data_IF_994671681037
#
_entry.id   IF_994671681037
#
_cell.length_a   1.000
_cell.length_b   1.000
_cell.length_c   1.000
_cell.angle_alpha   90.00
_cell.angle_beta   90.00
_cell.angle_gamma   90.00
#
_symmetry.space_group_name_H-M   'P 1'
#
loop_
_entity.id
_entity.type
_entity.pdbx_description
1 polymer ?
#
# COMPACT_ATOMS: atom_id res chain seq x y z
N UNK A 1 0.57 18.58 -0.67
CA UNK A 1 1.11 18.98 0.76
C UNK A 1 2.21 18.34 1.08
N UNK A 2 3.83 17.93 1.58
CA UNK A 2 4.47 18.16 1.83
C UNK A 2 4.77 17.38 2.88
N UNK A 3 4.92 16.05 3.70
CA UNK A 3 5.61 15.66 5.05
C UNK A 3 6.00 13.97 4.99
N UNK A 4 6.31 13.74 6.36
CA UNK A 4 6.52 12.90 7.29
C UNK A 4 5.30 12.31 7.95
N UNK A 5 4.59 11.31 7.57
CA UNK A 5 3.80 10.55 8.46
C UNK A 5 4.06 9.06 9.40
N UNK A 6 4.75 9.06 10.18
CA UNK A 6 5.56 7.96 10.92
C UNK A 6 5.32 8.14 12.29
N UNK A 7 4.40 7.37 12.69
CA UNK A 7 3.87 7.37 14.20
C UNK A 7 4.64 6.11 15.09
N UNK A 8 5.29 6.88 16.09
CA UNK A 8 6.14 5.95 17.20
C UNK A 8 5.25 4.58 17.23
N UNK A 9 4.33 4.66 17.71
CA UNK A 9 2.72 3.36 17.50
C UNK A 9 2.54 2.92 16.69
N UNK A 10 2.41 1.53 16.18
CA UNK A 10 2.08 0.55 15.28
C UNK A 10 0.57 1.36 15.31
N UNK A 11 0.86 2.06 14.27
CA UNK A 11 -1.03 2.63 13.65
C UNK A 11 -1.27 2.04 13.14
N UNK A 12 -2.57 1.06 12.60
CA UNK A 12 -2.62 -0.03 11.89
C UNK A 12 -3.37 1.05 10.56
N UNK A 13 -4.24 2.53 10.68
CA UNK A 13 -4.65 2.56 9.40
C UNK A 13 -4.04 4.15 8.72
N UNK A 14 -3.31 4.21 7.74
CA UNK A 14 -2.67 5.64 8.15
C UNK A 14 -2.82 6.32 6.36
N UNK A 15 -2.89 7.44 6.00
CA UNK A 15 -2.80 7.96 4.86
C UNK A 15 -1.99 9.37 4.85
N UNK A 16 -1.31 10.15 3.96
CA UNK A 16 -0.85 11.29 4.20
C UNK A 16 -1.49 12.46 4.18
N UNK A 17 -3.17 11.95 3.89
CA UNK A 17 -4.07 13.17 3.87
C UNK A 17 -5.51 12.66 5.02
N UNK A 18 -5.22 11.69 4.95
CA UNK A 18 -6.62 10.84 6.03
C UNK A 18 -6.33 9.59 6.13
N UNK A 19 -6.53 8.84 7.35
CA UNK A 19 -6.68 7.62 7.87
C UNK A 19 -7.76 6.72 7.24
N UNK A 20 -9.02 7.46 7.30
CA UNK A 20 -10.50 6.85 6.23
C UNK A 20 -10.90 7.95 5.73
N UNK A 21 -11.70 7.87 4.46
CA UNK A 21 -12.78 8.78 3.64
C UNK A 21 -13.49 8.17 3.83
N UNK A 22 -14.65 8.65 3.68
CA UNK A 22 -16.45 8.43 3.65
C UNK A 22 -16.57 9.42 2.56
N UNK A 23 -15.75 10.38 1.90
CA UNK A 23 -16.68 11.82 0.96
C UNK A 23 -16.03 11.50 0.22
N UNK A 24 -15.74 13.02 -0.40
CA UNK A 24 -15.18 13.13 -1.75
C UNK A 24 -13.67 13.54 -1.28
N UNK A 25 -12.51 13.39 -1.68
CA UNK A 25 -11.10 13.59 -1.83
C UNK A 25 -10.92 13.78 -3.37
N UNK A 26 -10.71 15.18 -3.64
CA UNK A 26 -10.48 15.53 -4.98
C UNK A 26 -9.34 16.22 -5.46
N UNK A 27 -8.43 15.86 -6.74
CA UNK A 27 -7.71 17.22 -6.84
C UNK A 27 -6.37 17.51 -5.49
N UNK A 28 -5.97 16.53 -5.13
CA UNK A 28 -5.10 16.64 -3.90
C UNK A 28 -3.85 16.20 -4.73
N UNK A 29 -3.03 16.45 -3.86
CA UNK A 29 -1.38 15.78 -3.68
C UNK A 29 -0.93 15.68 -3.12
N UNK A 30 -0.28 14.21 -2.56
CA UNK A 30 0.62 14.34 -1.23
C UNK A 30 2.30 14.05 -1.91
N UNK A 31 3.03 14.68 -1.15
CA UNK A 31 4.60 13.97 -1.69
C UNK A 31 5.40 13.86 -0.06
N UNK A 32 5.66 12.60 0.09
CA UNK A 32 6.79 12.76 1.12
C UNK A 32 6.17 10.84 1.59
N UNK A 33 6.62 10.27 2.86
CA UNK A 33 6.58 9.60 3.21
C UNK A 33 5.87 8.77 4.82
N UNK A 34 5.37 7.96 4.07
CA UNK A 34 4.09 7.37 5.28
C UNK A 34 4.64 6.07 5.39
N UNK A 35 4.63 5.93 6.83
CA UNK A 35 4.61 4.28 7.26
C UNK A 35 3.57 3.68 8.52
N UNK A 36 3.82 2.93 8.30
CA UNK A 36 2.48 1.95 9.06
C UNK A 36 2.68 0.21 8.97
N UNK A 37 1.62 0.25 10.12
CA UNK A 37 1.48 -1.50 9.90
C UNK A 37 0.13 -2.20 8.90
N UNK A 38 -0.89 -1.97 9.11
CA UNK A 38 -2.25 -2.48 8.63
C UNK A 38 -2.60 -1.82 7.30
N UNK A 39 -2.74 -1.03 7.56
CA UNK A 39 -3.70 -0.02 6.14
C UNK A 39 -2.77 0.95 5.53
N UNK A 40 -2.27 0.97 4.62
CA UNK A 40 -1.14 2.39 4.32
C UNK A 40 -1.19 2.64 2.90
N UNK A 41 -1.61 3.80 3.18
CA UNK A 41 -2.09 4.65 1.66
C UNK A 41 -1.25 5.76 1.44
N UNK A 42 -0.64 6.18 0.78
CA UNK A 42 0.28 7.66 0.55
C UNK A 42 -0.74 8.76 0.34
N UNK A 43 -2.10 8.41 0.17
CA UNK A 43 -2.75 9.25 0.10
C UNK A 43 -4.09 9.14 1.53
N UNK A 44 -4.56 7.64 0.94
CA UNK A 44 -5.71 7.81 2.35
C UNK A 44 -5.40 6.05 2.98
N UNK A 45 -5.71 5.86 4.27
CA UNK A 45 -5.51 4.44 4.65
C UNK A 45 -6.71 3.73 4.04
N UNK A 46 -7.74 3.86 4.30
CA UNK A 46 -8.99 3.28 4.43
C UNK A 46 -9.70 4.13 3.18
N UNK A 47 -10.10 3.64 1.76
CA UNK A 47 -11.17 4.51 1.30
C UNK A 47 -12.84 3.79 1.58
N UNK A 48 -13.26 4.18 2.32
CA UNK A 48 -14.87 3.49 2.66
C UNK A 48 -15.55 3.45 1.61
N UNK A 49 -16.80 2.45 1.70
CA UNK A 49 -17.91 1.87 0.37
C UNK A 49 -18.22 3.67 -0.29
N UNK A 50 -18.65 4.45 0.52
CA UNK A 50 -18.96 5.75 0.12
C UNK A 50 -17.95 7.04 -0.68
N UNK A 51 -17.03 6.16 -0.06
CA UNK A 51 -15.77 7.39 -0.55
C UNK A 51 -14.92 7.45 -1.98
N UNK A 52 -14.82 8.55 -2.44
CA UNK A 52 -14.21 8.95 -3.35
C UNK A 52 -12.68 9.46 -3.75
N UNK A 53 -11.77 8.65 -4.27
CA UNK A 53 -10.17 9.93 -4.47
C UNK A 53 -10.78 9.81 -5.88
N UNK A 54 -10.30 10.91 -6.23
CA UNK A 54 -10.57 11.36 -7.81
C UNK A 54 -9.37 12.28 -8.15
N UNK A 55 -8.39 11.85 -9.44
CA UNK A 55 -8.00 12.72 -10.03
C UNK A 55 -6.75 13.53 -8.91
N UNK A 56 -6.04 12.67 -8.32
CA UNK A 56 -5.30 12.71 -7.05
C UNK A 56 -4.17 12.28 -7.28
N UNK A 57 -2.82 13.07 -6.67
CA UNK A 57 -1.51 12.22 -6.71
C UNK A 57 -0.56 12.06 -5.96
N UNK A 58 0.23 10.90 -5.78
CA UNK A 58 1.05 10.33 -5.14
C UNK A 58 2.78 10.38 -5.66
N UNK A 59 3.64 11.08 -5.34
CA UNK A 59 4.86 11.40 -5.25
C UNK A 59 5.71 11.12 -3.57
N UNK A 60 6.37 9.86 -3.70
CA UNK A 60 6.68 9.72 -2.67
C UNK A 60 7.46 8.18 -1.86
N UNK A 61 7.30 7.62 -0.67
CA UNK A 61 7.65 6.08 -0.06
C UNK A 61 6.30 6.33 0.84
N UNK A 62 5.65 5.02 0.80
CA UNK A 62 4.75 4.22 1.24
C UNK A 62 6.18 3.00 2.31
N UNK A 63 5.53 2.45 3.00
CA UNK A 63 5.59 1.60 3.65
C UNK A 63 4.86 1.20 4.79
N UNK A 64 4.19 -0.42 4.05
CA UNK A 64 2.93 -1.13 4.91
C UNK A 64 3.43 -2.93 5.57
N UNK A 65 2.76 -3.57 6.41
CA UNK A 65 2.17 -4.88 6.71
C UNK A 65 1.98 -5.29 5.89
N UNK A 66 0.89 -5.15 5.88
CA UNK A 66 -0.58 -5.72 4.91
C UNK A 66 -1.17 -5.65 3.79
N UNK A 67 -1.40 -4.23 3.78
CA UNK A 67 -2.08 -3.48 2.95
C UNK A 67 -1.74 -2.19 2.57
N UNK A 68 -0.18 -1.98 1.72
CA UNK A 68 0.07 -0.79 1.19
C UNK A 68 -0.28 -0.15 -0.80
N UNK A 69 -0.17 0.63 -0.35
CA UNK A 69 -1.12 1.60 -2.07
C UNK A 69 -0.46 2.75 -2.06
N UNK A 70 -0.30 3.17 -3.18
CA UNK A 70 0.29 4.52 -3.04
C UNK A 70 -1.06 5.55 -3.39
N UNK A 71 -1.92 5.07 -3.33
CA UNK A 71 -3.54 6.25 -3.47
C UNK A 71 -4.00 5.63 -2.19
N UNK A 72 -4.67 4.25 -2.26
CA UNK A 72 -4.94 4.26 -0.92
C UNK A 72 -4.64 2.74 -0.08
N UNK A 73 -4.13 2.64 0.84
CA UNK A 73 -4.06 0.78 1.58
C UNK A 73 -5.03 0.15 1.32
N UNK A 74 -6.35 0.11 1.37
CA UNK A 74 -7.99 -0.42 1.19
C UNK A 74 -8.73 0.66 0.35
N UNK A 75 -9.53 -0.14 -0.69
CA UNK A 75 -10.28 0.36 -2.03
C UNK A 75 -11.54 -0.10 -0.98
N UNK A 76 -12.78 -0.03 -0.89
CA UNK A 76 -13.83 -0.46 -0.82
C UNK A 76 -14.97 0.47 -1.70
N UNK A 77 -14.89 1.87 -1.94
CA UNK A 77 -15.39 2.68 -2.84
C UNK A 77 -14.86 3.02 -3.74
N UNK A 78 -14.53 4.12 -4.50
CA UNK A 78 -13.94 4.28 -5.54
C UNK A 78 -12.64 5.28 -5.38
N UNK A 79 -11.79 4.59 -6.48
CA UNK A 79 -10.52 5.78 -6.71
C UNK A 79 -10.07 5.62 -8.57
N UNK A 80 -10.81 6.52 -8.89
CA UNK A 80 -10.43 7.08 -9.95
C UNK A 80 -9.79 8.42 -10.58
N UNK A 81 -8.78 7.72 -11.89
CA UNK A 81 -8.12 9.01 -12.49
C UNK A 81 -7.35 9.52 -11.61
N UNK A 82 -6.58 8.73 -10.65
CA UNK A 82 -5.36 9.18 -9.45
C UNK A 82 -4.19 8.39 -10.18
N UNK A 83 -2.53 9.06 -9.71
CA UNK A 83 -1.62 8.76 -10.09
C UNK A 83 -0.83 8.51 -8.87
N UNK A 84 0.19 7.37 -8.87
CA UNK A 84 1.24 6.79 -8.22
C UNK A 84 2.54 7.31 -9.22
N UNK A 85 3.99 8.03 -8.43
CA UNK A 85 4.64 8.14 -9.14
C UNK A 85 5.91 7.55 -7.61
N UNK A 86 5.13 7.70 -6.78
CA UNK A 86 5.77 6.96 -5.54
C UNK A 86 6.29 5.56 -5.38
N UNK A 87 7.07 5.16 -4.68
CA UNK A 87 7.95 3.27 -4.09
C UNK A 87 6.59 3.32 -3.43
N UNK A 88 6.07 2.26 -3.73
CA UNK A 88 5.12 1.23 -2.45
C UNK A 88 6.08 0.27 -2.02
N UNK A 89 6.19 0.30 -0.55
CA UNK A 89 7.18 -1.07 -0.29
C UNK A 89 6.36 -1.84 1.17
N UNK A 90 6.79 -2.85 1.83
CA UNK A 90 6.66 -3.73 2.67
C UNK A 90 7.64 -2.90 3.79
N UNK A 91 7.68 -3.33 5.09
CA UNK A 91 8.59 -3.78 5.91
C UNK A 91 8.90 -5.15 6.03
N UNK A 92 10.17 -5.53 5.65
CA UNK A 92 10.06 -6.02 6.50
C UNK A 92 10.12 -6.56 7.81
N UNK A 93 10.32 -7.49 8.43
CA UNK A 93 10.61 -7.72 9.37
C UNK A 93 11.49 -8.30 9.26
N UNK A 94 12.51 -7.21 9.53
CA UNK A 94 14.30 -6.94 9.74
C UNK A 94 13.92 -7.41 10.94
N UNK A 95 13.99 -8.43 11.33
CA UNK A 95 14.53 -9.84 12.90
C UNK A 95 16.11 -9.94 12.17
N UNK A 96 16.87 -9.02 11.88
CA UNK A 96 17.98 -9.60 12.59
C UNK A 96 17.75 -10.66 13.63
N UNK A 97 17.57 -11.74 13.17
CA UNK A 97 17.44 -12.64 13.94
C UNK A 97 19.28 -12.95 14.55
N UNK A 98 19.29 -12.38 15.68
CA UNK A 98 20.27 -11.91 15.91
C UNK A 98 20.24 -13.65 17.10
N UNK A 99 21.13 -14.86 16.67
CA UNK A 99 21.09 -16.12 16.94
C UNK A 99 21.22 -16.26 18.15
N UNK A 100 21.62 -15.42 18.63
CA UNK A 100 22.40 -15.11 20.14
C UNK A 100 21.00 -14.81 21.63
N UNK A 101 19.85 -14.98 21.01
CA UNK A 101 18.88 -14.13 21.85
C UNK A 101 17.39 -14.60 21.93
N UNK A 102 17.49 -16.15 21.55
CA UNK A 102 16.31 -16.86 21.62
C UNK A 102 15.78 -16.94 22.89
N UNK A 103 15.51 -16.08 23.97
CA UNK A 103 15.06 -16.85 25.46
C UNK A 103 13.56 -17.44 24.79
N UNK A 104 13.09 -18.79 25.79
CA UNK A 104 11.86 -19.19 25.39
C UNK A 104 11.11 -18.69 25.29
N UNK A 105 10.84 -17.39 25.68
CA UNK A 105 9.36 -16.60 25.67
C UNK A 105 9.05 -16.05 24.54
N UNK A 106 10.08 -15.77 23.66
CA UNK A 106 9.73 -15.19 22.09
C UNK A 106 9.66 -16.51 20.93
N UNK A 107 9.50 -17.18 21.88
CA UNK A 107 8.69 -18.74 20.23
C UNK A 107 7.34 -18.18 20.82
N UNK A 108 6.96 -17.76 21.67
CA UNK A 108 4.93 -17.38 21.13
C UNK A 108 5.12 -16.36 20.36
N UNK A 109 5.93 -15.08 20.16
CA UNK A 109 5.96 -13.98 18.76
C UNK A 109 6.17 -14.89 17.42
N UNK A 110 6.51 -16.34 17.79
CA UNK A 110 6.71 -16.76 16.16
C UNK A 110 5.76 -17.62 15.36
N UNK A 111 4.50 -17.32 15.80
CA UNK A 111 3.30 -17.83 15.73
C UNK A 111 2.09 -17.45 15.01
N UNK A 112 2.81 -16.56 14.34
CA UNK A 112 2.26 -15.41 12.92
C UNK A 112 2.49 -15.54 11.77
N UNK A 113 2.35 -17.01 11.18
CA UNK A 113 1.86 -16.79 10.05
C UNK A 113 2.30 -15.99 9.00
N UNK A 114 2.91 -16.46 7.65
CA UNK A 114 3.15 -14.95 6.67
C UNK A 114 1.39 -14.65 6.44
N UNK A 115 1.84 -13.00 7.09
CA UNK A 115 0.49 -12.46 6.74
C UNK A 115 0.66 -11.90 5.22
N UNK A 116 -0.65 -12.36 4.70
CA UNK A 116 -0.54 -12.36 3.33
C UNK A 116 -0.64 -10.58 3.01
N UNK A 117 0.41 -9.92 2.30
CA UNK A 117 1.03 -8.31 1.95
C UNK A 117 0.33 -8.59 0.86
N UNK A 118 -0.66 -7.58 0.47
CA UNK A 118 -1.42 -6.99 -0.47
C UNK A 118 -0.52 -5.61 -0.67
N UNK A 119 0.19 -5.26 -1.79
CA UNK A 119 1.35 -4.52 -2.33
C UNK A 119 0.61 -4.30 -3.67
N UNK A 120 0.17 -2.87 -4.08
CA UNK A 120 -0.03 -2.31 -4.99
C UNK A 120 -0.03 -0.96 -5.58
N UNK A 121 0.73 -0.34 -6.77
CA UNK A 121 1.35 1.06 -6.61
C UNK A 121 -0.14 2.08 -6.75
N UNK A 122 -1.21 1.47 -6.60
CA UNK A 122 -2.55 2.62 -6.68
C UNK A 122 -3.38 1.96 -4.84
N UNK A 123 -3.84 0.40 -5.07
CA UNK A 123 -4.28 0.40 -3.72
C UNK A 123 -3.10 -1.23 -3.25
N UNK A 124 -3.51 -1.86 -1.98
CA UNK A 124 -2.64 -2.77 -1.47
C UNK A 124 -3.90 -3.88 -1.85
N UNK A 125 -5.27 -3.56 -1.24
CA UNK A 125 -6.51 -4.27 -1.69
C UNK A 125 -7.53 -3.25 -1.97
N UNK A 126 -8.11 -3.88 -2.76
CA UNK A 126 -9.58 -3.68 -3.48
C UNK A 126 -10.66 -4.02 -3.71
N UNK A 127 -12.22 -4.05 -3.36
CA UNK A 127 -12.99 -4.57 -2.90
C UNK A 127 -14.47 -3.85 -4.42
N UNK A 128 -13.55 -2.63 -4.51
CA UNK A 128 -14.26 -0.91 -5.13
C UNK A 128 -14.03 -1.09 -6.68
N UNK A 129 -14.15 0.10 -7.07
CA UNK A 129 -14.00 0.30 -8.43
C UNK A 129 -12.25 0.82 -8.64
N UNK A 130 -11.58 0.53 -9.16
CA UNK A 130 -10.18 1.47 -10.04
C UNK A 130 -10.43 1.70 -11.02
N UNK A 131 -10.44 3.01 -11.56
CA UNK A 131 -10.43 3.40 -12.82
C UNK A 131 -9.56 4.30 -13.28
N UNK A 132 -9.16 3.97 -14.57
CA UNK A 132 -8.42 5.22 -15.51
C UNK A 132 -6.91 5.49 -14.44
N UNK A 133 -6.50 4.71 -13.84
CA UNK A 133 -5.54 4.79 -12.55
C UNK A 133 -4.21 4.52 -13.39
N UNK A 134 -2.86 5.61 -12.81
CA UNK A 134 -1.51 5.18 -13.50
C UNK A 134 -0.74 4.87 -12.28
N UNK A 135 -0.11 3.64 -12.16
CA UNK A 135 1.32 3.65 -11.63
C UNK A 135 2.42 3.63 -12.54
N UNK A 136 3.35 4.30 -11.57
CA UNK A 136 4.82 4.63 -12.46
C UNK A 136 5.96 4.60 -11.41
N UNK A 137 5.99 4.83 -9.79
CA UNK A 137 6.63 4.11 -8.76
C UNK A 137 6.78 2.41 -9.07
N UNK A 138 7.81 2.24 -8.49
CA UNK A 138 8.14 0.74 -7.97
C UNK A 138 7.35 0.27 -7.00
N UNK A 139 7.09 -0.88 -7.13
CA UNK A 139 5.86 -1.17 -6.54
C UNK A 139 6.63 -3.01 -5.87
N UNK A 140 6.78 -3.07 -4.20
CA UNK A 140 7.58 -4.42 -4.21
C UNK A 140 8.49 -4.61 -3.74
N UNK A 141 8.97 -5.96 -2.99
CA UNK A 141 10.39 -6.22 -2.94
C UNK A 141 10.51 -7.58 -3.19
N UNK A 142 11.42 -8.41 -2.92
CA UNK A 142 12.13 -9.43 -3.64
C UNK A 142 11.71 -10.87 -2.53
N UNK A 143 10.23 -11.07 -2.03
CA UNK A 143 10.02 -12.19 -0.87
C UNK A 143 9.17 -13.32 -1.76
N UNK A 144 9.39 -14.36 -0.56
CA UNK A 144 8.47 -15.36 -1.46
C UNK A 144 6.98 -15.24 -0.39
N UNK A 145 5.84 -14.75 -1.08
CA UNK A 145 4.15 -14.94 -0.82
C UNK A 145 3.28 -14.37 -0.42
N UNK A 146 3.42 -12.86 -1.21
CA UNK A 146 3.11 -11.79 -1.54
C UNK A 146 2.04 -11.38 -2.42
N UNK A 147 1.45 -10.42 -2.93
CA UNK A 147 0.30 -10.17 -3.83
C UNK A 147 1.08 -8.40 -4.19
N UNK A 148 2.16 -8.99 -4.79
CA UNK A 148 2.38 -7.37 -5.25
C UNK A 148 1.54 -7.50 -7.24
N UNK A 149 1.16 -5.65 -6.97
CA UNK A 149 0.71 -5.81 -8.36
C UNK A 149 1.33 -4.17 -8.88
N UNK A 150 1.05 -4.01 -9.80
CA UNK A 150 1.57 -2.86 -10.33
C UNK A 150 0.31 -1.62 -10.36
N UNK A 151 -0.84 -2.05 -10.28
CA UNK A 151 -1.87 -1.04 -9.81
C UNK A 151 -2.67 -1.50 -8.29
N UNK A 152 -3.13 -2.71 -8.30
CA UNK A 152 -3.61 -3.46 -6.91
C UNK A 152 -3.14 -4.51 -6.82
N UNK A 153 -2.52 -4.53 -5.44
CA UNK A 153 -2.24 -6.44 -4.58
C UNK A 153 -3.09 -7.30 -4.62
N UNK A 154 -4.12 -7.13 -4.54
CA UNK A 154 -5.11 -8.23 -4.55
C UNK A 154 -6.49 -7.46 -5.02
N UNK A 155 -6.93 -7.64 -6.01
CA UNK A 155 -8.36 -7.14 -6.33
C UNK A 155 -9.55 -7.95 -6.07
N UNK A 156 -10.74 -7.76 -6.09
CA UNK A 156 -11.83 -8.23 -5.83
C UNK A 156 -13.35 -7.36 -6.17
N UNK A 157 -13.03 -6.35 -6.88
CA UNK A 157 -14.03 -5.58 -7.37
C UNK A 157 -13.61 -5.30 -8.94
N UNK A 158 -14.17 -3.92 -9.03
CA UNK A 158 -13.65 -3.32 -10.67
C UNK A 158 -12.65 -2.66 -11.02
N UNK A 159 -11.51 -3.18 -12.05
CA UNK A 159 -10.58 -2.38 -12.18
C UNK A 159 -10.62 -2.23 -14.12
N UNK A 160 -10.37 -0.82 -14.34
CA UNK A 160 -10.43 -0.28 -15.58
C UNK A 160 -9.50 0.34 -16.17
N UNK A 161 -9.31 0.61 -17.57
CA UNK A 161 -8.49 1.56 -18.05
C UNK A 161 -6.95 1.63 -17.20
N UNK A 162 -6.63 1.20 -15.88
CA UNK A 162 -5.76 1.81 -15.33
C UNK A 162 -4.24 1.55 -15.99
N UNK A 163 -3.45 1.67 -15.80
CA UNK A 163 -1.96 1.36 -16.43
C UNK A 163 -0.56 1.25 -15.20
N UNK A 164 0.67 0.51 -15.25
CA UNK A 164 1.28 0.35 -14.69
C UNK A 164 2.47 0.47 -15.83
N UNK A 165 3.63 1.58 -15.42
CA UNK A 165 5.18 1.76 -15.95
C UNK A 165 5.87 1.54 -14.99
N UNK A 166 5.77 1.42 -14.11
CA UNK A 166 6.47 1.36 -12.50
C UNK A 166 6.94 -0.18 -12.34
N UNK A 167 8.73 -0.12 -12.06
CA UNK A 167 8.93 -1.93 -11.63
C UNK A 167 8.34 -2.20 -10.62
N UNK A 168 8.11 -3.72 -10.85
CA UNK A 168 7.93 -4.63 -9.96
C UNK A 168 8.31 -5.73 -9.18
N UNK A 169 8.96 -5.64 -8.34
CA UNK A 169 9.47 -6.00 -7.60
C UNK A 169 9.19 -7.51 -6.45
N UNK A 170 8.74 -8.49 -7.17
CA UNK A 170 8.62 -9.83 -6.26
C UNK A 170 9.08 -11.08 -6.92
N UNK A 171 8.98 -11.89 -6.20
CA UNK A 171 9.98 -13.35 -6.49
C UNK A 171 9.42 -14.12 -7.80
N UNK A 172 11.03 -13.45 -8.67
CA UNK A 172 10.69 -14.15 -9.92
C UNK A 172 10.78 -12.65 -11.06
N UNK A 173 11.42 -12.24 -11.58
CA UNK A 173 11.40 -11.08 -12.71
C UNK A 173 10.68 -12.00 -13.63
N UNK A 174 8.98 -11.36 -14.02
CA UNK A 174 8.29 -11.84 -14.85
C UNK A 174 7.05 -10.81 -15.18
N UNK A 175 7.69 -9.66 -16.18
CA UNK A 175 7.23 -8.59 -16.33
C UNK A 175 5.75 -8.43 -16.94
N UNK A 176 5.04 -7.61 -16.08
CA UNK A 176 3.66 -6.99 -16.75
C UNK A 176 2.43 -7.33 -17.60
N UNK A 177 1.18 -7.54 -16.62
CA UNK A 177 0.21 -6.64 -17.49
C UNK A 177 -0.73 -6.23 -16.64
#
# INVERSE_FOLDING_TARGET
MEGRVDPSDRKNTLGGIAGSNRGLLAGCTFHGTVRGADSIGGLVGINESSGQIVNCTFSGAVTGEHYAGGIAGQNYGAVIQCRNSGSINTTEVDAELDLDAINREQLNAAENVPVCTDVGGVAGYSSGIIQSCTNSGSVGYDHVGYNIGGIVGRQSGYLDGCANSGDILGAGSAAAL
#
